data_IF_134308306757
#
_entry.id   IF_134308306757
#
_cell.length_a   1.000
_cell.length_b   1.000
_cell.length_c   1.000
_cell.angle_alpha   90.00
_cell.angle_beta   90.00
_cell.angle_gamma   90.00
#
_symmetry.space_group_name_H-M   'P 1'
#
loop_
_entity.id
_entity.type
_entity.pdbx_description
1 polymer ?
#
# COMPACT_ATOMS: atom_id res chain seq x y z
N UNK A 1 -37.20 -10.39 26.78
CA UNK A 1 -36.30 -9.76 27.58
C UNK A 1 -37.21 -8.19 27.41
N UNK A 2 -38.27 -7.48 28.62
CA UNK A 2 -39.26 -6.34 28.03
C UNK A 2 -37.81 -4.97 28.17
N UNK A 3 -37.46 -4.05 28.04
CA UNK A 3 -36.71 -3.26 28.00
C UNK A 3 -37.65 -2.29 28.93
N UNK A 4 -37.44 -2.36 30.05
CA UNK A 4 -38.36 -1.51 30.83
C UNK A 4 -37.43 0.30 30.78
N UNK A 5 -38.55 0.79 30.40
CA UNK A 5 -37.73 2.23 30.46
C UNK A 5 -38.04 3.03 31.45
N UNK A 6 -37.06 2.85 32.64
CA UNK A 6 -37.04 3.17 34.18
C UNK A 6 -36.33 4.49 34.15
N UNK A 7 -36.21 5.66 35.19
CA UNK A 7 -35.52 6.43 35.32
C UNK A 7 -33.90 6.21 34.87
N UNK A 8 -33.47 4.88 34.99
CA UNK A 8 -32.34 4.38 35.25
C UNK A 8 -31.87 4.14 33.86
N UNK A 9 -32.99 3.80 33.01
CA UNK A 9 -32.86 3.45 31.62
C UNK A 9 -32.49 4.85 30.60
N UNK A 10 -33.12 6.18 31.39
CA UNK A 10 -32.95 6.91 30.56
C UNK A 10 -31.47 7.76 31.04
N UNK A 11 -31.50 7.43 32.11
CA UNK A 11 -29.75 8.28 32.61
C UNK A 11 -28.71 7.58 31.73
N UNK A 12 -28.64 6.49 31.83
CA UNK A 12 -27.43 5.66 30.61
C UNK A 12 -27.72 5.81 29.11
N UNK A 13 -28.82 6.87 28.46
CA UNK A 13 -28.61 7.28 27.40
C UNK A 13 -28.58 8.67 27.20
N UNK A 14 -28.30 9.57 28.40
CA UNK A 14 -27.65 11.22 27.93
C UNK A 14 -26.77 11.32 26.94
N UNK A 15 -27.18 11.74 26.04
CA UNK A 15 -26.08 12.30 24.91
C UNK A 15 -25.13 12.63 25.38
N UNK A 16 -24.02 12.69 25.30
CA UNK A 16 -22.90 13.74 26.08
C UNK A 16 -22.75 15.05 25.26
N UNK A 17 -22.57 16.00 25.76
CA UNK A 17 -23.16 17.63 25.49
C UNK A 17 -22.47 17.58 24.19
N UNK A 18 -22.96 18.34 23.36
CA UNK A 18 -21.81 18.40 22.28
C UNK A 18 -21.37 19.92 22.63
N UNK A 19 -19.81 19.45 22.41
CA UNK A 19 -19.05 20.52 22.38
C UNK A 19 -18.83 21.52 20.94
N UNK A 20 -19.31 20.79 20.01
CA UNK A 20 -19.06 21.71 18.83
C UNK A 20 -17.58 20.30 17.79
N UNK A 21 -17.73 20.38 16.46
CA UNK A 21 -16.94 19.81 16.01
C UNK A 21 -15.78 19.21 16.00
N UNK A 22 -15.08 20.42 16.26
CA UNK A 22 -13.32 20.26 16.93
C UNK A 22 -13.12 19.69 18.04
N UNK A 23 -14.08 20.20 18.96
CA UNK A 23 -14.08 19.27 20.74
C UNK A 23 -14.78 17.85 20.83
N UNK A 24 -15.83 17.84 19.94
CA UNK A 24 -15.92 16.52 19.95
C UNK A 24 -15.07 15.58 19.26
N UNK A 25 -14.47 16.21 18.19
CA UNK A 25 -13.06 15.17 17.66
C UNK A 25 -12.04 15.27 18.23
N UNK A 26 -11.55 16.25 19.19
CA UNK A 26 -10.41 16.20 20.42
C UNK A 26 -11.36 15.08 21.71
N UNK A 27 -12.42 15.24 21.56
CA UNK A 27 -12.89 13.84 22.58
C UNK A 27 -12.40 12.58 22.50
N UNK A 28 -13.21 12.44 20.73
CA UNK A 28 -13.09 11.37 20.42
C UNK A 28 -11.66 11.01 20.13
N UNK A 29 -10.61 11.90 19.95
CA UNK A 29 -9.34 11.05 19.81
C UNK A 29 -8.53 10.93 21.28
N UNK A 30 -9.08 11.49 22.42
CA UNK A 30 -8.36 11.72 23.74
C UNK A 30 -9.98 12.05 24.47
N UNK A 31 -9.86 10.60 25.59
CA UNK A 31 -11.39 11.02 26.10
C UNK A 31 -10.60 10.57 27.92
N UNK A 32 -10.12 11.66 28.29
CA UNK A 32 -9.81 11.84 29.53
C UNK A 32 -10.10 11.08 30.86
N UNK A 33 -11.85 10.71 30.88
CA UNK A 33 -12.28 10.10 31.77
C UNK A 33 -11.91 8.59 31.80
N UNK A 34 -12.20 8.00 30.84
CA UNK A 34 -11.79 6.36 30.69
C UNK A 34 -10.39 6.16 29.73
N UNK A 35 -9.40 6.60 30.08
CA UNK A 35 -7.82 6.86 29.65
C UNK A 35 -7.86 6.19 27.96
N UNK A 36 -8.77 6.11 27.55
CA UNK A 36 -8.97 5.73 26.09
C UNK A 36 -8.42 6.23 24.74
N UNK A 37 -7.48 6.24 23.98
CA UNK A 37 -7.10 6.58 22.59
C UNK A 37 -7.94 5.64 21.66
N UNK A 38 -8.49 6.99 20.61
CA UNK A 38 -9.54 6.23 19.62
C UNK A 38 -10.19 5.40 20.03
N UNK A 39 -10.68 5.14 21.08
CA UNK A 39 -11.90 4.60 22.07
C UNK A 39 -11.08 3.14 22.23
N UNK A 40 -10.07 2.49 22.14
CA UNK A 40 -9.14 1.71 22.64
C UNK A 40 -7.95 2.09 23.80
N UNK A 41 -7.77 0.89 24.89
CA UNK A 41 -6.99 1.35 25.91
C UNK A 41 -5.87 1.53 26.17
N UNK A 42 -5.09 3.03 26.26
CA UNK A 42 -3.55 2.79 25.59
C UNK A 42 -2.45 1.50 26.01
N UNK A 43 -2.79 0.60 26.96
CA UNK A 43 -2.43 -0.72 26.87
C UNK A 43 -2.46 -1.21 25.28
N UNK A 44 -3.58 -1.11 24.92
CA UNK A 44 -3.53 -2.19 23.51
C UNK A 44 -2.95 -1.36 22.54
N UNK A 45 -2.76 -0.51 22.51
CA UNK A 45 -2.08 0.78 21.68
C UNK A 45 -0.45 0.42 21.44
N UNK A 46 -0.35 0.29 23.02
CA UNK A 46 1.43 0.06 23.21
C UNK A 46 1.69 -1.35 23.11
N UNK A 47 0.64 -2.20 23.36
CA UNK A 47 0.86 -3.85 22.73
C UNK A 47 1.01 -3.99 20.94
N UNK A 48 0.14 -3.68 20.53
CA UNK A 48 -0.49 -3.61 19.07
C UNK A 48 0.90 -2.55 18.62
N UNK A 49 1.38 -1.24 19.15
CA UNK A 49 2.69 -1.02 18.11
C UNK A 49 3.94 -1.27 18.76
N UNK A 50 4.09 -2.11 19.67
CA UNK A 50 5.11 -3.13 19.92
C UNK A 50 5.27 -4.39 19.17
N UNK A 51 4.37 -4.78 18.49
CA UNK A 51 3.75 -5.98 18.04
C UNK A 51 4.73 -5.31 16.49
N UNK A 52 4.02 -4.50 16.03
CA UNK A 52 4.07 -4.02 14.35
C UNK A 52 5.80 -3.66 14.36
N UNK A 53 6.49 -3.12 15.57
CA UNK A 53 7.67 -2.38 15.71
C UNK A 53 8.79 -3.83 15.45
N UNK A 54 8.21 -4.84 16.47
CA UNK A 54 9.19 -6.18 16.16
C UNK A 54 9.14 -6.90 15.42
N UNK A 55 7.69 -6.97 14.25
CA UNK A 55 7.11 -7.53 13.13
C UNK A 55 8.54 -6.69 11.94
N UNK A 56 7.61 -4.96 11.80
CA UNK A 56 8.48 -4.43 10.95
C UNK A 56 10.24 -4.48 10.91
N UNK A 57 10.72 -4.49 12.25
CA UNK A 57 12.17 -4.95 12.18
C UNK A 57 12.42 -5.89 11.58
N UNK A 58 11.50 -7.78 12.02
CA UNK A 58 12.79 -8.36 11.51
C UNK A 58 11.83 -8.22 9.90
N UNK A 59 11.01 -7.91 9.49
CA UNK A 59 10.50 -7.98 7.99
C UNK A 59 11.80 -7.05 7.86
N UNK A 60 12.46 -6.19 8.08
CA UNK A 60 13.21 -5.26 7.47
C UNK A 60 14.53 -5.73 7.53
N UNK A 61 15.10 -6.32 8.38
CA UNK A 61 16.05 -6.70 8.55
C UNK A 61 16.53 -7.96 7.17
N UNK A 62 15.19 -8.85 6.78
CA UNK A 62 15.50 -9.18 5.93
C UNK A 62 15.16 -9.13 4.81
N UNK A 63 14.87 -7.87 4.37
CA UNK A 63 14.54 -7.55 3.29
C UNK A 63 16.29 -6.22 3.31
N UNK A 64 16.94 -6.01 3.98
CA UNK A 64 18.01 -5.72 4.04
C UNK A 64 19.37 -6.61 3.58
N UNK A 65 19.20 -7.80 4.26
CA UNK A 65 20.08 -8.92 4.03
C UNK A 65 19.57 -9.37 3.00
N UNK A 66 18.46 -9.66 1.62
CA UNK A 66 18.24 -9.53 0.78
C UNK A 66 18.70 -8.64 -0.23
N UNK A 67 18.78 -7.41 0.31
CA UNK A 67 19.60 -6.33 -0.26
C UNK A 67 21.21 -6.84 -0.69
N UNK A 68 21.56 -7.13 0.60
CA UNK A 68 23.16 -7.16 1.09
C UNK A 68 23.82 -8.29 -0.02
N UNK A 69 22.70 -9.47 0.02
CA UNK A 69 23.40 -10.84 -0.39
C UNK A 69 23.11 -9.98 -2.12
N UNK A 70 22.34 -9.82 -2.91
CA UNK A 70 22.35 -9.22 -3.88
C UNK A 70 23.16 -8.23 -4.07
N UNK A 71 23.78 -7.36 -3.54
CA UNK A 71 24.55 -6.19 -4.06
C UNK A 71 26.50 -7.00 -4.42
N UNK A 72 26.79 -8.07 -3.05
CA UNK A 72 27.30 -8.83 -2.87
C UNK A 72 27.71 -9.82 -4.17
N UNK A 73 26.55 -10.82 -4.86
CA UNK A 73 26.23 -11.33 -5.87
C UNK A 73 27.05 -10.49 -7.07
N UNK A 74 26.41 -9.45 -7.54
CA UNK A 74 26.00 -8.22 -8.45
C UNK A 74 27.46 -7.72 -8.41
N UNK A 75 28.17 -7.40 -7.63
CA UNK A 75 29.59 -6.97 -7.11
C UNK A 75 31.02 -8.01 -7.64
N UNK A 76 30.78 -9.16 -7.65
CA UNK A 76 31.20 -10.33 -7.83
C UNK A 76 31.15 -10.71 -9.45
N UNK A 77 30.25 -10.04 -10.26
CA UNK A 77 30.15 -9.93 -11.99
C UNK A 77 30.80 -9.65 -12.63
N UNK A 78 31.85 -10.08 -13.15
CA UNK A 78 33.46 -9.61 -14.52
C UNK A 78 32.15 -8.40 -15.41
N UNK A 79 30.93 -8.71 -15.30
CA UNK A 79 30.14 -8.56 -16.71
C UNK A 79 28.75 -7.13 -15.75
N UNK A 80 28.81 -6.42 -16.00
CA UNK A 80 27.31 -5.32 -15.52
C UNK A 80 26.08 -6.21 -16.24
N UNK A 81 25.56 -6.39 -15.29
CA UNK A 81 24.31 -7.09 -15.78
C UNK A 81 23.61 -6.81 -16.49
N UNK A 82 23.34 -5.55 -16.91
CA UNK A 82 22.75 -4.82 -17.97
C UNK A 82 22.88 -4.92 -19.30
N UNK A 83 24.14 -5.61 -19.84
CA UNK A 83 24.77 -6.01 -21.05
C UNK A 83 23.79 -7.32 -21.49
N UNK A 84 23.26 -7.74 -20.15
CA UNK A 84 22.59 -9.47 -20.81
C UNK A 84 21.14 -8.72 -21.42
N UNK A 85 20.41 -7.74 -21.16
CA UNK A 85 19.09 -6.95 -21.07
C UNK A 85 18.79 -6.82 -22.59
N UNK A 86 19.67 -7.35 -23.56
CA UNK A 86 19.16 -6.63 -24.95
C UNK A 86 19.46 -8.64 -25.62
N UNK A 87 19.77 -9.29 -25.08
CA UNK A 87 20.16 -10.86 -25.23
C UNK A 87 19.28 -11.56 -25.09
N UNK A 88 18.64 -11.09 -24.47
CA UNK A 88 17.03 -11.97 -23.91
C UNK A 88 16.12 -11.76 -24.71
N UNK A 89 15.69 -13.40 -25.48
CA UNK A 89 14.84 -13.15 -26.16
C UNK A 89 13.50 -13.22 -26.08
N UNK A 90 12.77 -12.05 -26.52
CA UNK A 90 11.47 -11.83 -26.12
C UNK A 90 10.27 -12.93 -26.05
N UNK A 91 10.80 -13.97 -25.95
CA UNK A 91 10.15 -15.57 -25.60
C UNK A 91 10.20 -15.68 -23.88
N UNK A 92 11.33 -15.18 -23.60
CA UNK A 92 11.24 -15.27 -21.74
C UNK A 92 10.08 -14.55 -21.22
N UNK A 93 10.14 -13.73 -21.78
CA UNK A 93 9.18 -12.13 -21.00
C UNK A 93 7.28 -12.72 -21.62
N UNK A 94 7.18 -13.62 -22.31
CA UNK A 94 6.20 -14.25 -22.98
C UNK A 94 5.74 -15.43 -22.05
N UNK A 95 5.94 -15.04 -20.44
CA UNK A 95 5.21 -15.66 -19.89
C UNK A 95 3.54 -16.16 -19.88
N UNK A 96 3.19 -17.22 -20.32
CA UNK A 96 1.47 -17.23 -20.35
C UNK A 96 0.98 -16.69 -19.21
N UNK A 97 1.24 -15.79 -18.61
CA UNK A 97 -0.34 -14.77 -17.47
C UNK A 97 -1.25 -14.51 -17.94
N UNK A 98 -2.20 -15.25 -17.82
CA UNK A 98 -3.61 -15.03 -18.65
C UNK A 98 -4.01 -13.52 -18.37
N UNK A 99 -3.72 -12.81 -16.69
CA UNK A 99 -4.19 -11.97 -16.34
C UNK A 99 -3.17 -10.56 -17.35
N UNK A 100 -2.20 -10.47 -17.75
CA UNK A 100 -1.25 -9.46 -18.30
C UNK A 100 -1.46 -9.68 -19.95
N UNK A 101 -2.49 -10.16 -20.58
CA UNK A 101 -2.67 -10.28 -21.99
C UNK A 101 -3.54 -9.36 -22.68
N UNK A 102 -4.54 -8.76 -21.90
CA UNK A 102 -5.18 -7.56 -22.27
C UNK A 102 -4.34 -6.12 -22.62
N UNK A 103 -3.27 -6.07 -21.35
CA UNK A 103 -2.74 -4.47 -21.99
C UNK A 103 -1.62 -4.97 -22.91
N UNK A 104 -2.42 -4.60 -24.05
CA UNK A 104 -1.31 -4.39 -25.12
C UNK A 104 -1.70 -3.34 -25.68
N UNK A 105 -0.78 -2.40 -25.36
CA UNK A 105 -1.10 -0.68 -25.58
C UNK A 105 0.07 -0.99 -27.22
N UNK A 106 -0.83 -1.22 -27.89
CA UNK A 106 -0.88 -0.86 -29.36
C UNK A 106 0.17 0.48 -29.17
N UNK A 107 1.15 1.10 -29.33
CA UNK A 107 1.67 1.92 -29.41
C UNK A 107 1.49 2.82 -30.93
N UNK A 108 0.73 4.20 -30.76
CA UNK A 108 -0.07 4.55 -31.61
C UNK A 108 1.12 5.72 -32.47
N UNK A 109 2.14 5.69 -32.20
CA UNK A 109 3.07 5.94 -33.28
C UNK A 109 3.82 5.22 -34.49
N UNK A 110 3.26 3.85 -34.59
CA UNK A 110 3.47 3.49 -35.72
C UNK A 110 2.64 3.87 -37.49
N UNK A 111 1.42 4.06 -36.72
CA UNK A 111 0.27 4.84 -37.84
C UNK A 111 0.96 6.06 -38.27
N UNK A 112 1.44 7.01 -37.67
CA UNK A 112 2.01 8.51 -38.17
C UNK A 112 3.23 7.69 -39.39
N UNK A 113 4.15 6.89 -39.35
CA UNK A 113 5.35 6.47 -39.52
C UNK A 113 4.60 5.85 -41.36
N UNK A 114 3.72 5.28 -40.91
CA UNK A 114 2.58 4.78 -42.61
C UNK A 114 2.28 5.90 -43.51
N UNK A 115 1.69 6.65 -43.21
CA UNK A 115 1.27 7.68 -43.89
C UNK A 115 2.29 8.55 -44.23
N UNK A 116 3.15 9.12 -43.88
CA UNK A 116 4.22 9.48 -44.54
C UNK A 116 5.11 9.21 -45.69
N UNK A 117 5.41 7.62 -45.59
CA UNK A 117 5.52 7.24 -46.47
C UNK A 117 4.68 7.36 -48.31
N UNK A 118 3.79 6.81 -47.82
CA UNK A 118 2.96 7.16 -48.87
C UNK A 118 2.52 8.37 -49.45
N UNK A 119 2.94 9.41 -49.07
CA UNK A 119 2.50 10.40 -49.60
C UNK A 119 4.17 11.14 -50.38
N UNK A 120 4.86 10.31 -50.17
CA UNK A 120 6.49 10.84 -51.27
C UNK A 120 6.64 9.81 -51.96
N UNK A 121 5.69 9.20 -52.39
CA UNK A 121 5.97 7.75 -53.83
C UNK A 121 4.96 8.07 -54.88
N UNK A 122 3.79 9.25 -54.63
CA UNK A 122 2.87 9.30 -55.89
C UNK A 122 3.15 11.02 -56.44
N UNK A 123 4.55 11.41 -56.37
CA UNK A 123 4.99 12.54 -57.04
C UNK A 123 6.43 12.46 -57.99
#
# INVERSE_FOLDING_TARGET
MVILHDDEYYQNRIPEPDLGAFRNFLRFVWSPDRKQLFGRTGKEWALLGFFYLCFFTVLGSLFALQMWISINYASKLEKPFFLYSGLMPKSYFDSNFPLFRQLHFDNPGKIFLKTNKTHNMLF
#
